data_IF_673106218381
#
_entry.id   IF_673106218381
#
_cell.length_a   1.000
_cell.length_b   1.000
_cell.length_c   1.000
_cell.angle_alpha   90.00
_cell.angle_beta   90.00
_cell.angle_gamma   90.00
#
_symmetry.space_group_name_H-M   'P 1'
#
loop_
_entity.id
_entity.type
_entity.pdbx_description
1 polymer ?
#
# COMPACT_ATOMS: atom_id res chain seq x y z
N UNK A 1 -9.56 24.28 2.24
CA UNK A 1 -9.02 24.01 0.90
C UNK A 1 -7.85 22.87 1.54
N UNK A 2 -7.11 22.93 2.75
CA UNK A 2 -5.89 22.12 2.82
C UNK A 2 -7.04 21.07 4.07
N UNK A 3 -7.89 21.36 4.45
CA UNK A 3 -8.75 20.55 5.38
C UNK A 3 -9.60 19.23 4.55
N UNK A 4 -9.76 19.71 3.82
CA UNK A 4 -10.75 18.41 2.86
C UNK A 4 -9.81 17.51 2.11
N UNK A 5 -8.35 17.58 1.77
CA UNK A 5 -7.50 16.88 1.50
C UNK A 5 -7.00 16.07 2.48
N UNK A 6 -6.59 16.70 3.81
CA UNK A 6 -6.38 16.18 5.02
C UNK A 6 -7.62 14.86 5.78
N UNK A 7 -8.62 15.05 5.36
CA UNK A 7 -10.20 14.66 5.74
C UNK A 7 -9.94 13.22 4.95
N UNK A 8 -9.58 13.15 3.35
CA UNK A 8 -9.44 12.39 2.66
C UNK A 8 -8.42 11.33 2.90
N UNK A 9 -7.09 11.63 3.15
CA UNK A 9 -6.09 11.11 3.63
C UNK A 9 -6.58 10.34 4.83
N UNK A 10 -7.13 10.88 5.75
CA UNK A 10 -7.62 10.25 7.27
C UNK A 10 -8.26 9.25 7.35
N UNK A 11 -9.21 9.52 5.67
CA UNK A 11 -10.32 8.15 5.22
C UNK A 11 -8.96 6.90 5.25
N UNK A 12 -8.46 7.42 4.48
CA UNK A 12 -7.53 6.07 3.48
C UNK A 12 -6.58 5.58 4.48
N UNK A 13 -6.16 6.13 5.51
CA UNK A 13 -5.53 5.92 6.58
C UNK A 13 -6.82 4.61 7.23
N UNK A 14 -7.69 4.97 7.45
CA UNK A 14 -8.64 4.13 8.38
C UNK A 14 -9.08 3.04 7.88
N UNK A 15 -8.97 3.26 6.39
CA UNK A 15 -9.42 2.00 5.19
C UNK A 15 -8.28 1.04 5.02
N UNK A 16 -7.25 1.57 5.45
CA UNK A 16 -5.51 0.53 5.63
C UNK A 16 -6.04 -0.07 6.72
N UNK A 17 -5.89 0.30 7.98
CA UNK A 17 -5.53 0.08 9.32
C UNK A 17 -7.01 -1.07 9.61
N UNK A 18 -8.34 -0.56 8.59
CA UNK A 18 -9.56 -1.72 8.93
C UNK A 18 -9.37 -3.13 7.89
N UNK A 19 -8.99 -3.06 7.13
CA UNK A 19 -7.99 -4.06 6.29
C UNK A 19 -6.99 -4.73 7.31
N UNK A 20 -6.15 -4.13 8.09
CA UNK A 20 -5.95 -5.08 9.23
C UNK A 20 -4.04 -4.49 8.72
N UNK A 21 -3.59 -3.48 7.79
CA UNK A 21 -2.45 -3.09 7.56
C UNK A 21 -2.40 -1.98 8.68
N UNK A 22 -0.62 -1.52 8.87
CA UNK A 22 -0.32 -0.91 10.10
C UNK A 22 0.40 0.02 9.48
N UNK A 23 -0.48 1.36 9.36
CA UNK A 23 0.45 2.26 8.22
C UNK A 23 1.34 3.21 9.60
N UNK A 24 2.55 3.55 8.55
CA UNK A 24 3.61 3.95 9.30
C UNK A 24 4.31 5.05 8.82
N UNK A 25 3.70 5.74 7.37
CA UNK A 25 4.36 7.35 6.99
C UNK A 25 3.01 7.34 5.80
N UNK A 26 2.96 8.89 6.08
CA UNK A 26 1.65 8.95 5.60
C UNK A 26 2.07 10.54 4.71
N UNK A 27 2.38 10.60 3.52
CA UNK A 27 3.04 12.20 3.01
C UNK A 27 1.66 12.70 2.31
N UNK A 28 1.80 13.90 2.35
CA UNK A 28 0.42 14.39 1.55
C UNK A 28 1.20 15.78 0.79
N UNK A 29 1.01 16.09 -0.63
CA UNK A 29 1.78 16.89 -1.34
C UNK A 29 0.94 17.26 -1.84
N UNK A 30 0.73 18.76 -1.95
CA UNK A 30 -0.08 19.53 -3.21
C UNK A 30 0.56 20.37 -4.28
N UNK A 31 0.83 19.90 -5.79
CA UNK A 31 1.10 20.25 -6.34
C UNK A 31 -0.05 21.10 -7.48
N UNK A 32 0.68 22.43 -8.19
CA UNK A 32 0.00 23.05 -9.28
C UNK A 32 0.28 22.42 -10.49
N UNK A 33 -0.44 21.68 -11.18
CA UNK A 33 -0.12 20.51 -12.15
C UNK A 33 0.30 21.71 -13.52
N UNK A 34 1.36 20.56 -14.15
CA UNK A 34 1.73 21.87 -15.06
C UNK A 34 1.56 21.14 -16.38
N UNK A 35 0.46 20.28 -16.06
CA UNK A 35 0.40 19.51 -17.43
C UNK A 35 -1.38 19.95 -17.82
N UNK A 36 -1.84 20.39 -16.38
CA UNK A 36 -3.72 20.90 -16.59
C UNK A 36 -3.68 22.05 -17.60
N UNK A 37 -4.44 22.87 -18.45
CA UNK A 37 -4.89 24.12 -19.04
C UNK A 37 -5.95 24.73 -17.57
N UNK A 38 -6.62 24.08 -16.77
CA UNK A 38 -7.07 24.80 -15.75
C UNK A 38 -6.63 24.65 -14.35
N UNK A 39 -6.83 25.56 -13.47
CA UNK A 39 -6.38 26.81 -12.52
C UNK A 39 -6.59 25.33 -11.06
N UNK A 40 -6.76 24.13 -11.61
CA UNK A 40 -7.14 23.24 -10.48
C UNK A 40 -5.69 22.71 -9.58
N UNK A 41 -6.40 23.00 -8.09
CA UNK A 41 -4.72 22.02 -7.32
C UNK A 41 -5.49 20.99 -7.55
N UNK A 42 -3.93 19.98 -7.64
CA UNK A 42 -3.51 18.42 -7.32
C UNK A 42 -2.98 18.28 -6.02
N UNK A 43 -3.66 17.65 -5.41
CA UNK A 43 -2.94 16.58 -4.78
C UNK A 43 -2.91 14.86 -4.62
N UNK A 44 -1.43 14.95 -4.30
CA UNK A 44 -0.89 13.75 -4.47
C UNK A 44 -0.88 13.14 -2.90
N UNK A 45 -0.77 12.25 -2.57
CA UNK A 45 -1.14 11.27 -1.22
C UNK A 45 -0.17 9.61 -1.18
N UNK A 46 0.74 9.84 -0.54
CA UNK A 46 1.29 8.73 -0.48
C UNK A 46 1.49 7.89 0.82
N UNK A 47 1.14 6.64 0.65
CA UNK A 47 0.86 6.27 2.08
C UNK A 47 1.97 4.77 1.87
N UNK A 48 2.56 4.44 3.37
CA UNK A 48 3.35 3.40 3.24
C UNK A 48 2.83 2.69 4.51
N UNK A 49 2.22 1.18 4.12
CA UNK A 49 1.78 0.30 4.95
C UNK A 49 2.44 -0.91 5.23
N UNK A 50 2.57 -1.61 6.28
CA UNK A 50 2.92 -2.98 6.66
C UNK A 50 2.03 -4.28 6.70
N UNK A 51 1.98 -5.17 6.35
CA UNK A 51 1.23 -6.27 6.92
C UNK A 51 1.71 -7.40 7.39
N UNK A 52 1.81 -8.05 8.55
CA UNK A 52 2.28 -9.30 8.94
C UNK A 52 1.37 -10.33 8.19
N UNK A 53 1.44 -11.06 6.65
CA UNK A 53 0.82 -11.93 6.80
C UNK A 53 1.17 -13.35 7.64
N UNK A 54 1.02 -14.44 8.09
CA UNK A 54 0.77 -15.56 8.42
C UNK A 54 1.26 -16.33 7.69
N UNK A 55 2.88 -16.56 8.11
CA UNK A 55 3.54 -18.02 7.14
C UNK A 55 2.68 -19.07 6.85
N UNK A 56 1.97 -19.60 5.93
CA UNK A 56 1.12 -20.43 5.75
C UNK A 56 1.95 -21.97 6.71
N UNK A 57 1.80 -22.17 7.37
CA UNK A 57 2.30 -23.34 8.35
C UNK A 57 2.03 -24.68 7.69
N UNK A 58 2.74 -24.54 6.11
CA UNK A 58 2.83 -26.07 5.56
C UNK A 58 3.36 -27.05 6.71
N UNK A 59 1.95 -27.48 7.65
CA UNK A 59 2.48 -28.51 8.34
C UNK A 59 1.28 -29.42 7.39
N UNK A 60 2.26 -30.49 6.57
CA UNK A 60 1.29 -31.33 5.82
C UNK A 60 2.18 -31.83 4.71
N UNK A 61 3.00 -32.74 4.88
CA UNK A 61 3.60 -34.15 4.45
C UNK A 61 3.08 -34.50 2.89
N UNK A 62 3.75 -34.22 2.26
CA UNK A 62 3.28 -34.36 0.60
C UNK A 62 4.55 -34.85 -0.20
N UNK A 63 5.10 -36.01 -0.04
CA UNK A 63 5.83 -37.31 -0.83
C UNK A 63 5.53 -36.95 -2.19
N UNK A 64 7.19 -36.71 -2.82
CA UNK A 64 7.70 -37.35 -3.80
C UNK A 64 7.21 -36.48 -5.21
N UNK A 65 8.13 -35.28 -5.36
CA UNK A 65 8.12 -34.80 -6.45
C UNK A 65 10.08 -34.27 -6.90
N UNK A 66 10.69 -35.16 -6.94
CA UNK A 66 11.94 -35.36 -8.15
C UNK A 66 12.09 -33.77 -8.76
N UNK A 67 12.93 -32.77 -8.11
CA UNK A 67 13.33 -31.48 -8.90
C UNK A 67 14.49 -32.28 -9.55
N UNK A 68 14.52 -32.81 -11.02
CA UNK A 68 15.43 -32.85 -11.68
C UNK A 68 16.22 -31.92 -12.31
N UNK A 69 16.42 -30.98 -11.40
CA UNK A 69 16.71 -29.47 -12.14
C UNK A 69 18.19 -28.98 -11.32
N UNK A 70 18.85 -29.95 -10.35
CA UNK A 70 19.94 -29.33 -9.93
C UNK A 70 21.23 -30.22 -10.78
N UNK A 71 21.11 -30.15 -12.16
CA UNK A 71 22.81 -30.41 -12.98
C UNK A 71 23.92 -29.49 -12.59
N UNK A 72 24.89 -30.12 -11.98
CA UNK A 72 26.38 -30.38 -12.33
C UNK A 72 27.09 -29.11 -11.73
#
# INVERSE_FOLDING_TARGET
MNDDVLDEQRELVSLLEDAGWDVTEAEVSVYESPWEDDDSPEATVSLTARKLFEEESDDGDGDDDISEFRIG
#
